data_IF_413807317186
#
_entry.id   IF_413807317186
#
_cell.length_a   1.000
_cell.length_b   1.000
_cell.length_c   1.000
_cell.angle_alpha   90.00
_cell.angle_beta   90.00
_cell.angle_gamma   90.00
#
_symmetry.space_group_name_H-M   'P 1'
#
loop_
_entity.id
_entity.type
_entity.pdbx_description
1 polymer ?
#
# COMPACT_ATOMS: atom_id res chain seq x y z
N UNK A 1 15.16 -46.54 -32.34
CA UNK A 1 14.47 -46.03 -30.59
C UNK A 1 15.65 -45.07 -30.22
N UNK A 2 15.35 -43.83 -30.49
CA UNK A 2 16.22 -42.83 -29.40
C UNK A 2 16.01 -42.44 -27.99
N UNK A 3 16.32 -43.42 -27.34
CA UNK A 3 16.14 -43.10 -25.93
C UNK A 3 16.37 -42.20 -25.32
N UNK A 4 15.55 -40.78 -25.12
CA UNK A 4 15.95 -39.28 -25.28
C UNK A 4 16.75 -39.87 -23.72
N UNK A 5 17.92 -39.97 -23.02
CA UNK A 5 18.68 -39.37 -22.68
C UNK A 5 17.34 -38.05 -21.56
N UNK A 6 16.93 -38.37 -20.57
CA UNK A 6 16.21 -38.17 -19.21
C UNK A 6 17.50 -37.15 -18.67
N UNK A 7 17.40 -35.61 -19.31
CA UNK A 7 18.26 -34.42 -18.86
C UNK A 7 18.14 -34.82 -17.02
N UNK A 8 18.47 -35.57 -16.30
CA UNK A 8 18.74 -35.11 -14.86
C UNK A 8 19.13 -33.78 -14.59
N UNK A 9 18.30 -32.90 -13.79
CA UNK A 9 19.05 -31.43 -13.61
C UNK A 9 19.43 -31.23 -11.68
N UNK A 10 20.01 -30.63 -11.24
CA UNK A 10 20.35 -30.84 -9.98
C UNK A 10 19.51 -28.76 -9.74
N UNK A 11 19.05 -28.93 -8.13
CA UNK A 11 18.84 -27.25 -8.09
C UNK A 11 20.09 -27.27 -7.10
N UNK A 12 20.69 -26.28 -7.53
CA UNK A 12 21.46 -25.20 -6.14
C UNK A 12 20.81 -25.20 -4.84
N UNK A 13 20.98 -25.61 -3.52
CA UNK A 13 20.78 -25.46 -2.42
C UNK A 13 20.71 -24.72 -1.10
N UNK A 14 22.31 -24.17 -1.53
CA UNK A 14 22.68 -23.26 -0.72
C UNK A 14 23.24 -21.55 -1.57
N UNK A 15 23.55 -20.92 -0.80
CA UNK A 15 24.67 -19.65 -1.43
C UNK A 15 25.96 -19.92 -1.81
N UNK A 16 26.64 -19.07 -2.50
CA UNK A 16 27.90 -19.04 -2.92
C UNK A 16 28.66 -20.50 -3.08
N UNK A 17 27.81 -21.10 -4.21
CA UNK A 17 28.53 -22.42 -4.71
C UNK A 17 29.30 -22.66 -5.48
N UNK A 18 30.39 -23.23 -5.63
CA UNK A 18 31.51 -22.99 -6.72
C UNK A 18 31.39 -23.50 -7.56
N UNK A 19 31.13 -23.30 -9.00
CA UNK A 19 31.35 -23.84 -10.06
C UNK A 19 32.58 -24.03 -10.38
N UNK A 20 33.41 -25.54 -10.09
CA UNK A 20 34.74 -25.47 -10.60
C UNK A 20 35.11 -25.95 -11.77
N UNK A 21 36.25 -25.53 -11.86
CA UNK A 21 36.77 -26.20 -13.86
C UNK A 21 37.24 -27.59 -13.54
N UNK A 22 37.15 -28.63 -12.22
CA UNK A 22 37.50 -29.95 -11.89
C UNK A 22 36.91 -30.47 -10.59
N UNK A 23 36.80 -31.73 -10.74
CA UNK A 23 36.28 -32.62 -9.82
C UNK A 23 37.11 -32.43 -8.26
N UNK A 24 37.82 -30.76 -8.05
CA UNK A 24 38.53 -30.91 -6.88
C UNK A 24 38.37 -29.49 -5.94
N UNK A 25 38.58 -29.14 -4.88
CA UNK A 25 38.34 -28.13 -4.24
C UNK A 25 39.28 -27.06 -4.70
N UNK A 26 40.63 -27.40 -4.80
CA UNK A 26 41.68 -26.74 -5.70
C UNK A 26 41.62 -26.56 -6.70
N UNK A 27 40.47 -26.69 -7.60
CA UNK A 27 40.13 -26.62 -8.96
C UNK A 27 39.92 -24.88 -9.34
N UNK A 28 40.21 -24.22 -10.18
CA UNK A 28 39.86 -23.23 -10.32
C UNK A 28 38.23 -22.81 -10.45
N UNK A 29 38.19 -22.04 -9.35
CA UNK A 29 36.24 -21.22 -9.66
C UNK A 29 36.19 -20.67 -11.00
N UNK A 30 35.19 -21.15 -11.52
CA UNK A 30 34.57 -20.51 -12.79
C UNK A 30 33.24 -19.42 -13.24
N UNK A 31 32.71 -20.20 -12.05
CA UNK A 31 31.20 -18.80 -11.31
C UNK A 31 31.07 -19.80 -10.02
N UNK A 32 30.18 -18.17 -9.63
CA UNK A 32 29.45 -18.42 -8.22
C UNK A 32 28.12 -18.74 -8.73
N UNK A 33 27.30 -20.04 -8.28
CA UNK A 33 25.83 -20.41 -8.44
C UNK A 33 24.93 -19.61 -6.53
N UNK A 34 24.03 -19.44 -6.87
CA UNK A 34 23.00 -19.27 -5.55
C UNK A 34 22.34 -20.61 -5.64
N UNK A 35 21.62 -20.12 -4.43
CA UNK A 35 20.03 -21.19 -4.34
C UNK A 35 19.25 -20.83 -5.28
N UNK A 36 18.49 -22.15 -5.72
CA UNK A 36 17.61 -22.15 -6.91
C UNK A 36 18.49 -22.23 -8.10
N UNK A 37 19.78 -21.66 -8.27
CA UNK A 37 19.65 -22.10 -9.79
C UNK A 37 19.94 -23.34 -10.18
N UNK A 38 19.39 -23.72 -11.31
CA UNK A 38 19.53 -24.92 -12.30
C UNK A 38 20.37 -25.44 -13.12
N UNK A 39 20.87 -26.80 -12.88
CA UNK A 39 22.02 -27.19 -13.88
C UNK A 39 21.61 -28.28 -14.20
N UNK A 40 21.98 -28.74 -15.58
CA UNK A 40 22.15 -29.70 -16.01
C UNK A 40 22.84 -30.63 -15.91
N UNK A 41 22.58 -32.32 -15.18
CA UNK A 41 23.71 -32.80 -14.81
C UNK A 41 23.88 -34.19 -16.41
N UNK A 42 25.15 -34.23 -16.23
CA UNK A 42 25.98 -34.78 -17.58
C UNK A 42 26.67 -35.48 -16.90
N UNK A 43 27.14 -35.63 -16.07
CA UNK A 43 27.86 -37.12 -15.15
C UNK A 43 28.32 -37.00 -13.69
N UNK A 44 28.86 -37.83 -12.85
CA UNK A 44 29.79 -37.55 -11.36
C UNK A 44 30.65 -38.22 -11.25
N UNK A 45 31.70 -37.66 -10.80
CA UNK A 45 33.54 -38.05 -10.33
C UNK A 45 33.58 -37.65 -9.32
N UNK A 46 34.11 -38.60 -7.99
CA UNK A 46 35.11 -37.93 -7.19
C UNK A 46 33.76 -37.05 -6.24
N UNK A 47 32.36 -37.50 -6.29
CA UNK A 47 31.50 -36.69 -5.07
C UNK A 47 31.33 -35.20 -5.95
N UNK A 48 31.37 -34.96 -6.94
CA UNK A 48 31.19 -34.38 -8.04
C UNK A 48 30.35 -34.31 -8.75
N UNK A 49 29.43 -33.55 -8.98
CA UNK A 49 28.34 -33.76 -10.85
C UNK A 49 29.15 -32.67 -11.66
N UNK A 50 29.64 -33.23 -12.62
CA UNK A 50 29.51 -32.65 -13.60
C UNK A 50 28.24 -32.23 -14.15
N UNK A 51 28.24 -30.39 -14.79
CA UNK A 51 27.06 -30.11 -14.76
C UNK A 51 27.51 -29.01 -16.15
N UNK A 52 25.96 -28.59 -16.18
CA UNK A 52 26.08 -27.38 -17.44
C UNK A 52 24.91 -26.08 -16.93
N UNK A 53 25.67 -25.16 -16.25
CA UNK A 53 24.64 -23.96 -16.26
C UNK A 53 23.84 -23.30 -17.45
N UNK A 54 23.30 -23.52 -17.31
CA UNK A 54 22.26 -23.01 -19.39
C UNK A 54 22.15 -21.14 -18.57
N UNK A 55 22.31 -20.84 -17.78
CA UNK A 55 22.05 -19.38 -17.89
C UNK A 55 23.16 -18.43 -17.98
N UNK A 56 24.76 -19.22 -17.31
CA UNK A 56 25.76 -18.73 -17.63
C UNK A 56 26.66 -19.22 -19.06
N UNK A 57 25.61 -19.89 -19.91
CA UNK A 57 26.32 -20.77 -20.62
C UNK A 57 27.90 -21.68 -20.41
N UNK A 58 28.11 -22.07 -19.20
CA UNK A 58 28.80 -22.77 -18.53
C UNK A 58 29.05 -24.45 -18.24
N UNK A 59 30.07 -24.85 -18.43
CA UNK A 59 30.24 -26.42 -17.75
C UNK A 59 31.08 -25.87 -16.82
N UNK A 60 30.68 -27.14 -15.48
CA UNK A 60 31.46 -27.26 -14.71
C UNK A 60 31.61 -28.64 -13.66
N UNK A 61 31.93 -28.42 -12.54
CA UNK A 61 32.19 -29.42 -11.26
C UNK A 61 31.54 -28.68 -10.40
N UNK A 62 30.34 -29.41 -9.57
CA UNK A 62 29.88 -28.64 -7.98
C UNK A 62 29.83 -29.85 -7.53
N UNK A 63 29.85 -29.75 -5.95
CA UNK A 63 29.71 -31.04 -4.76
C UNK A 63 28.44 -31.33 -5.14
N UNK A 64 28.67 -32.42 -5.36
CA UNK A 64 27.43 -33.05 -4.88
C UNK A 64 26.37 -32.78 -3.65
N UNK A 65 27.37 -32.28 -2.60
CA UNK A 65 25.95 -32.50 -1.09
C UNK A 65 25.51 -30.78 -1.33
N UNK A 66 25.76 -29.98 -2.25
CA UNK A 66 25.82 -28.61 -2.50
C UNK A 66 24.41 -28.30 -3.07
N UNK A 67 24.26 -29.42 -4.09
CA UNK A 67 22.82 -29.12 -4.80
C UNK A 67 21.94 -30.82 -4.08
N UNK A 68 20.95 -30.25 -5.00
CA UNK A 68 19.78 -31.56 -4.60
C UNK A 68 19.35 -31.88 -6.33
N UNK A 69 19.33 -33.51 -6.81
CA UNK A 69 19.63 -33.86 -7.97
C UNK A 69 17.85 -34.34 -8.10
N UNK A 70 17.32 -33.63 -9.33
CA UNK A 70 15.65 -34.21 -9.06
C UNK A 70 15.70 -34.17 -10.76
N UNK A 71 14.51 -35.37 -11.01
CA UNK A 71 13.99 -35.91 -11.82
C UNK A 71 12.51 -34.76 -12.52
N UNK A 72 12.64 -34.42 -13.88
CA UNK A 72 11.27 -33.72 -14.38
C UNK A 72 10.64 -34.53 -14.94
N UNK A 73 10.10 -35.93 -14.07
CA UNK A 73 9.37 -36.70 -14.71
C UNK A 73 7.76 -36.68 -14.07
N UNK A 74 6.70 -36.82 -14.62
CA UNK A 74 5.60 -35.91 -13.59
C UNK A 74 5.09 -37.18 -12.68
N UNK A 75 5.93 -38.23 -12.35
CA UNK A 75 5.90 -39.12 -11.15
C UNK A 75 6.88 -38.14 -9.93
N UNK A 76 7.55 -37.17 -10.24
CA UNK A 76 8.17 -36.77 -9.12
C UNK A 76 7.46 -35.14 -8.60
N UNK A 77 6.34 -34.92 -9.56
CA UNK A 77 5.70 -33.61 -9.29
C UNK A 77 5.54 -33.49 -7.84
N UNK A 78 4.64 -34.54 -7.14
CA UNK A 78 4.20 -34.34 -5.99
C UNK A 78 5.17 -33.79 -5.03
N UNK A 79 6.69 -34.97 -5.27
CA UNK A 79 7.62 -34.48 -3.59
C UNK A 79 7.63 -32.98 -3.84
N UNK A 80 8.26 -32.73 -5.25
CA UNK A 80 8.93 -31.46 -5.59
C UNK A 80 7.40 -29.95 -4.86
N UNK A 81 5.97 -30.71 -5.58
CA UNK A 81 5.20 -29.84 -4.31
C UNK A 81 5.33 -29.62 -3.10
N UNK A 82 5.83 -30.90 -2.76
CA UNK A 82 5.77 -30.92 -1.12
C UNK A 82 7.21 -29.91 -1.01
N UNK A 83 8.03 -29.60 -1.17
CA UNK A 83 9.82 -29.14 -1.04
C UNK A 83 9.06 -27.23 -1.45
N UNK A 84 8.32 -27.32 -2.30
CA UNK A 84 6.99 -25.88 -2.52
C UNK A 84 6.81 -25.42 -1.53
N UNK A 85 5.73 -26.15 -1.12
CA UNK A 85 5.16 -25.68 0.61
C UNK A 85 5.72 -25.56 1.58
N UNK A 86 6.76 -26.11 2.07
CA UNK A 86 8.04 -25.93 2.82
C UNK A 86 8.76 -24.69 2.73
N UNK A 87 9.08 -24.75 1.25
CA UNK A 87 9.77 -23.17 0.96
C UNK A 87 9.18 -21.96 1.11
N UNK A 88 8.06 -22.57 0.58
CA UNK A 88 6.59 -21.08 0.18
C UNK A 88 7.13 -20.25 2.19
N UNK A 89 6.91 -21.03 2.67
CA UNK A 89 6.78 -20.28 4.65
C UNK A 89 8.02 -20.29 5.41
N UNK A 90 9.52 -20.60 4.50
CA UNK A 90 10.88 -20.37 5.14
C UNK A 90 11.63 -18.99 4.40
N UNK A 91 11.83 -17.68 5.52
CA UNK A 91 12.14 -17.06 4.77
C UNK A 91 13.79 -17.01 4.86
N UNK A 92 14.19 -16.29 3.48
CA UNK A 92 15.67 -16.47 3.32
C UNK A 92 15.69 -17.17 1.62
N UNK A 93 15.13 -18.12 1.61
CA UNK A 93 14.97 -19.49 1.06
C UNK A 93 13.73 -19.20 -0.58
N UNK A 94 13.43 -17.75 -0.95
CA UNK A 94 12.49 -17.40 -1.70
C UNK A 94 13.23 -17.93 -3.42
N UNK A 95 14.55 -17.35 -3.66
CA UNK A 95 15.40 -18.20 -4.35
C UNK A 95 15.06 -19.47 -5.11
N UNK A 96 15.35 -20.09 -3.80
CA UNK A 96 15.60 -22.17 -4.17
C UNK A 96 13.67 -22.40 -4.10
N UNK A 97 12.98 -21.60 -3.66
CA UNK A 97 11.12 -21.88 -3.76
C UNK A 97 11.02 -21.45 -4.79
N UNK A 98 11.66 -20.91 -5.87
CA UNK A 98 11.14 -19.94 -6.94
C UNK A 98 11.46 -21.53 -8.14
N UNK A 99 12.74 -22.02 -7.93
CA UNK A 99 13.69 -22.76 -9.16
C UNK A 99 12.73 -23.68 -7.86
N UNK A 100 12.27 -23.95 -7.42
CA UNK A 100 11.62 -25.63 -7.42
C UNK A 100 10.15 -25.50 -7.79
N UNK A 101 9.63 -24.30 -7.83
CA UNK A 101 8.33 -24.17 -8.47
C UNK A 101 8.40 -23.89 -9.93
N UNK A 102 9.29 -23.68 -10.78
CA UNK A 102 9.62 -23.42 -11.71
C UNK A 102 10.12 -25.35 -12.19
N UNK A 103 10.22 -26.17 -11.52
CA UNK A 103 10.89 -27.51 -11.63
C UNK A 103 9.39 -28.24 -11.90
N UNK A 104 8.67 -28.38 -10.30
CA UNK A 104 7.49 -28.88 -10.28
C UNK A 104 6.54 -28.91 -11.64
N UNK A 105 6.61 -27.00 -12.37
CA UNK A 105 5.80 -27.02 -13.04
C UNK A 105 5.90 -27.12 -14.27
N UNK A 106 7.38 -27.72 -14.58
CA UNK A 106 8.12 -28.16 -15.71
C UNK A 106 8.11 -30.13 -15.88
N UNK A 107 7.55 -30.65 -14.51
CA UNK A 107 7.40 -31.86 -13.66
C UNK A 107 5.61 -32.52 -13.89
N UNK A 108 4.79 -31.31 -13.88
CA UNK A 108 3.59 -31.98 -13.47
C UNK A 108 3.02 -31.90 -14.85
N UNK A 109 1.79 -32.58 -14.98
CA UNK A 109 0.68 -32.94 -16.36
C UNK A 109 0.29 -31.32 -16.14
N UNK A 110 -0.13 -30.69 -17.20
CA UNK A 110 -0.79 -29.44 -17.47
C UNK A 110 -2.18 -29.48 -16.54
N UNK A 111 -3.01 -30.37 -16.65
CA UNK A 111 -4.42 -31.02 -15.70
C UNK A 111 -4.20 -30.74 -14.28
N UNK A 112 -2.84 -31.17 -14.15
CA UNK A 112 -2.63 -30.89 -12.20
C UNK A 112 -2.18 -30.12 -11.81
N UNK A 113 -1.97 -29.00 -12.62
CA UNK A 113 -1.17 -27.80 -11.92
C UNK A 113 -2.59 -27.17 -11.84
N UNK A 114 -2.48 -26.55 -10.27
CA UNK A 114 -3.78 -26.07 -9.47
C UNK A 114 -3.19 -24.44 -9.27
N UNK A 115 -3.52 -23.83 -8.47
CA UNK A 115 -3.39 -22.26 -8.17
C UNK A 115 -2.67 -22.58 -7.08
N UNK A 116 -2.05 -23.82 -6.03
CA UNK A 116 -0.89 -23.92 -5.11
C UNK A 116 0.36 -23.01 -5.45
N UNK A 117 1.01 -23.58 -6.58
CA UNK A 117 2.50 -23.35 -7.23
C UNK A 117 2.04 -22.07 -7.30
N UNK A 118 1.28 -21.47 -8.17
CA UNK A 118 1.25 -20.01 -8.24
C UNK A 118 0.86 -18.96 -7.06
N UNK A 119 0.37 -19.68 -5.83
CA UNK A 119 0.15 -18.65 -4.84
C UNK A 119 1.43 -18.62 -4.01
N UNK A 120 2.08 -20.05 -4.24
CA UNK A 120 3.63 -20.12 -3.20
C UNK A 120 4.45 -19.22 -4.04
N UNK A 121 4.85 -19.41 -5.32
CA UNK A 121 5.40 -18.26 -6.09
C UNK A 121 5.43 -17.27 -6.00
N UNK A 122 4.36 -16.71 -5.93
CA UNK A 122 3.84 -14.83 -5.59
C UNK A 122 4.36 -14.91 -3.91
N UNK A 123 4.10 -15.55 -3.43
CA UNK A 123 4.38 -15.42 -2.22
C UNK A 123 5.34 -15.27 -1.72
N UNK A 124 6.11 -16.19 -2.44
CA UNK A 124 8.10 -15.66 -2.35
C UNK A 124 8.89 -14.70 -3.26
N UNK A 125 7.93 -14.49 -4.30
CA UNK A 125 8.63 -13.25 -4.68
C UNK A 125 8.45 -12.24 -4.17
N UNK A 126 6.84 -11.84 -3.56
CA UNK A 126 6.46 -10.56 -2.76
C UNK A 126 7.46 -10.60 -1.44
N UNK A 127 8.02 -11.81 -1.33
CA UNK A 127 8.55 -11.70 0.28
C UNK A 127 10.37 -11.21 -0.47
N UNK A 128 11.16 -11.33 -1.41
CA UNK A 128 11.52 -11.38 -1.83
C UNK A 128 11.65 -9.92 -2.10
N UNK A 129 11.10 -9.28 -2.79
CA UNK A 129 10.89 -7.86 -3.54
C UNK A 129 10.80 -6.78 -2.02
N UNK A 130 10.11 -7.40 -1.28
CA UNK A 130 10.17 -6.40 0.23
C UNK A 130 11.67 -6.84 1.28
N UNK A 131 12.30 -8.23 0.91
CA UNK A 131 13.26 -8.38 1.39
C UNK A 131 14.62 -7.06 1.01
N UNK A 132 14.40 -6.91 -0.60
CA UNK A 132 15.33 -6.37 -1.53
C UNK A 132 15.09 -5.07 -1.35
N UNK A 133 13.78 -3.96 -0.44
CA UNK A 133 13.42 -2.94 -0.41
C UNK A 133 13.93 -2.41 0.76
N UNK A 134 13.95 -3.56 1.74
CA UNK A 134 14.55 -3.39 2.72
C UNK A 134 15.96 -3.61 3.53
N UNK A 135 16.67 -4.01 2.29
CA UNK A 135 18.20 -4.29 2.65
C UNK A 135 18.89 -3.62 1.68
N UNK A 136 18.47 -2.47 1.12
CA UNK A 136 19.08 -1.50 0.40
C UNK A 136 20.01 -0.64 0.98
N UNK A 137 21.26 -0.62 0.76
CA UNK A 137 22.85 -0.16 1.23
C UNK A 137 23.28 -0.48 2.56
N UNK A 138 22.64 -2.14 2.66
CA UNK A 138 23.37 -3.16 3.65
C UNK A 138 24.31 -3.92 2.71
N UNK A 139 24.80 -4.35 3.71
CA UNK A 139 25.85 -5.62 3.28
C UNK A 139 25.36 -6.62 2.69
N UNK A 140 24.32 -7.19 3.57
CA UNK A 140 23.57 -8.21 2.72
C UNK A 140 22.69 -8.02 1.50
N UNK A 141 23.20 -6.60 0.81
CA UNK A 141 22.34 -6.48 -0.67
C UNK A 141 22.87 -7.67 -1.67
N UNK A 142 24.24 -7.87 -1.63
CA UNK A 142 24.78 -8.78 -2.17
C UNK A 142 23.96 -10.16 -2.93
N UNK A 143 23.88 -10.79 -1.43
CA UNK A 143 23.07 -11.83 -1.47
C UNK A 143 21.74 -12.21 -2.51
N UNK A 144 20.75 -10.45 -1.76
CA UNK A 144 19.16 -10.41 -2.14
C UNK A 144 19.24 -10.63 -3.68
N UNK A 145 20.74 -9.67 -3.89
CA UNK A 145 20.59 -8.99 -5.39
C UNK A 145 20.82 -10.75 -6.22
N UNK A 146 21.71 -10.92 -6.08
CA UNK A 146 21.96 -12.44 -6.53
C UNK A 146 20.69 -13.54 -6.28
N UNK A 147 19.64 -13.68 -5.27
CA UNK A 147 18.47 -13.85 -5.12
C UNK A 147 17.33 -13.54 -6.29
N UNK A 148 17.43 -11.82 -6.73
CA UNK A 148 16.69 -11.70 -7.30
C UNK A 148 16.72 -12.10 -8.54
N UNK A 149 18.16 -12.02 -9.03
CA UNK A 149 19.00 -12.54 -10.28
C UNK A 149 18.07 -13.58 -10.89
N UNK A 150 18.49 -14.98 -9.67
CA UNK A 150 17.95 -15.89 -9.99
C UNK A 150 16.06 -15.88 -10.20
N UNK A 151 15.99 -15.40 -9.24
CA UNK A 151 14.30 -15.33 -9.82
C UNK A 151 13.65 -14.44 -11.28
N UNK A 152 14.69 -13.77 -11.47
CA UNK A 152 14.30 -13.12 -12.87
C UNK A 152 14.82 -14.00 -14.14
N UNK A 153 15.80 -15.10 -13.54
CA UNK A 153 15.99 -16.10 -14.78
C UNK A 153 14.59 -16.96 -14.45
N UNK A 154 13.87 -17.16 -13.87
CA UNK A 154 12.44 -17.90 -14.20
C UNK A 154 11.04 -16.95 -14.70
N UNK A 155 11.60 -15.79 -15.00
CA UNK A 155 10.39 -15.11 -15.18
C UNK A 155 10.24 -14.06 -14.02
N UNK A 156 10.22 -14.15 -13.06
CA UNK A 156 9.99 -13.76 -12.09
C UNK A 156 10.25 -11.81 -12.04
N UNK A 157 9.03 -10.81 -12.11
CA UNK A 157 9.66 -10.03 -13.18
C UNK A 157 9.45 -8.64 -11.69
N UNK A 158 10.31 -8.04 -11.49
CA UNK A 158 10.15 -6.73 -10.26
C UNK A 158 10.09 -5.50 -11.29
N UNK A 159 9.58 -4.03 -10.39
CA UNK A 159 9.14 -3.16 -10.78
C UNK A 159 9.76 -2.05 -9.78
N UNK A 160 10.57 -1.05 -10.07
CA UNK A 160 11.21 0.03 -9.20
C UNK A 160 10.38 1.28 -9.08
N UNK A 161 10.22 1.54 -7.87
CA UNK A 161 9.56 2.74 -7.70
C UNK A 161 10.46 3.59 -6.78
N UNK A 162 10.76 5.23 -6.88
CA UNK A 162 11.11 6.09 -5.49
C UNK A 162 9.92 6.85 -5.30
N UNK A 163 10.31 6.34 -3.61
CA UNK A 163 9.05 6.97 -2.76
C UNK A 163 9.72 7.60 -1.55
N UNK A 164 10.12 9.15 -2.41
CA UNK A 164 10.70 10.07 -1.44
C UNK A 164 11.96 9.93 -1.08
N UNK A 165 12.71 9.20 -2.53
CA UNK A 165 14.38 8.95 -2.13
C UNK A 165 14.61 7.83 -1.91
N UNK A 166 13.34 6.61 -1.41
CA UNK A 166 13.75 5.83 -1.07
C UNK A 166 13.08 4.69 -2.39
N UNK A 167 14.20 3.40 -2.85
CA UNK A 167 13.92 2.65 -3.76
C UNK A 167 12.74 1.53 -3.19
N UNK A 168 11.43 1.93 -3.61
CA UNK A 168 11.06 0.51 -3.27
C UNK A 168 10.93 -0.67 -4.70
N UNK A 169 11.00 -2.15 -4.25
CA UNK A 169 10.85 -2.80 -5.24
C UNK A 169 9.67 -3.77 -5.25
N UNK A 170 9.05 -3.78 -6.18
CA UNK A 170 7.93 -4.41 -6.18
C UNK A 170 7.25 -5.54 -7.00
N UNK A 171 6.99 -6.14 -6.48
CA UNK A 171 6.85 -8.11 -7.50
C UNK A 171 5.50 -7.31 -8.65
N UNK A 172 5.71 -7.80 -9.92
CA UNK A 172 4.43 -7.69 -10.85
C UNK A 172 3.40 -8.26 -10.66
N UNK A 173 3.01 -9.12 -9.61
CA UNK A 173 1.90 -10.08 -9.43
C UNK A 173 1.86 -10.99 -10.62
N UNK A 174 2.54 -11.19 -11.30
CA UNK A 174 2.12 -12.61 -12.37
C UNK A 174 1.22 -13.86 -12.03
N UNK A 175 2.24 -14.13 -10.81
CA UNK A 175 2.22 -15.30 -10.87
C UNK A 175 0.34 -15.32 -9.74
N UNK A 176 0.19 -14.44 -9.10
CA UNK A 176 -0.86 -13.94 -8.54
C UNK A 176 -1.91 -13.44 -9.33
N UNK A 177 -1.74 -12.86 -10.39
CA UNK A 177 -3.01 -13.13 -11.21
C UNK A 177 -3.00 -14.27 -11.84
N UNK A 178 -2.63 -15.35 -12.51
CA UNK A 178 -2.73 -16.65 -12.43
C UNK A 178 -3.67 -17.13 -11.52
N UNK A 179 -3.14 -17.16 -10.27
CA UNK A 179 -3.89 -17.61 -9.04
C UNK A 179 -5.29 -16.84 -9.08
N UNK A 180 -5.69 -15.98 -9.32
CA UNK A 180 -6.96 -14.80 -9.49
C UNK A 180 -8.08 -15.50 -10.49
N UNK A 181 -7.38 -16.15 -11.81
CA UNK A 181 -8.18 -16.75 -13.36
C UNK A 181 -7.92 -17.85 -13.11
N UNK A 182 -7.99 -18.26 -11.55
CA UNK A 182 -7.90 -20.23 -11.60
C UNK A 182 -8.93 -20.66 -10.48
N UNK A 183 -9.58 -21.87 -10.32
CA UNK A 183 -9.72 -22.26 -9.42
C UNK A 183 -8.99 -22.31 -8.11
N UNK A 184 -9.22 -21.72 -6.69
CA UNK A 184 -8.28 -20.89 -5.59
C UNK A 184 -9.13 -21.19 -4.67
N UNK A 185 -8.48 -21.56 -3.88
CA UNK A 185 -9.30 -21.31 -2.17
C UNK A 185 -9.63 -20.17 -2.12
N UNK A 186 -10.67 -19.60 -0.75
CA UNK A 186 -10.63 -18.37 -0.16
C UNK A 186 -9.21 -17.29 -0.18
N UNK A 187 -8.53 -18.49 0.79
CA UNK A 187 -7.62 -18.09 1.11
C UNK A 187 -6.50 -17.64 0.09
N UNK A 188 -6.62 -17.69 -0.70
CA UNK A 188 -5.20 -17.90 -2.04
C UNK A 188 -5.73 -16.87 -3.04
N UNK A 189 -6.95 -16.99 -3.04
CA UNK A 189 -7.59 -15.70 -3.47
C UNK A 189 -7.37 -14.62 -3.32
N UNK A 190 -7.45 -14.32 -1.89
CA UNK A 190 -7.74 -13.48 -1.06
C UNK A 190 -5.91 -12.75 -0.88
N UNK A 191 -4.81 -13.54 -0.22
CA UNK A 191 -3.62 -13.41 -0.92
C UNK A 191 -3.42 -12.52 -1.95
N UNK A 192 -3.74 -13.58 -2.93
CA UNK A 192 -3.53 -12.46 -4.45
C UNK A 192 -4.33 -11.58 -4.83
N UNK A 193 -5.18 -11.22 -4.10
CA UNK A 193 -6.14 -9.67 -4.60
C UNK A 193 -5.00 -8.94 -3.56
N UNK A 194 -4.62 -9.08 -2.33
CA UNK A 194 -3.68 -8.10 -1.70
C UNK A 194 -2.37 -7.79 -2.01
N UNK A 195 -2.25 -8.91 -2.81
CA UNK A 195 -0.36 -8.80 -3.38
C UNK A 195 -1.16 -7.99 -4.32
N UNK A 196 -1.37 -7.96 -5.53
CA UNK A 196 -1.80 -7.28 -6.92
C UNK A 196 -2.68 -5.42 -6.53
N UNK A 197 -2.82 -5.63 -5.09
CA UNK A 197 -3.72 -4.17 -5.03
C UNK A 197 -2.70 -3.52 -3.81
N UNK A 198 -1.52 -3.46 -4.08
CA UNK A 198 -0.33 -2.77 -2.70
C UNK A 198 -1.02 -1.12 -3.30
N UNK A 199 -0.67 -0.20 -2.36
CA UNK A 199 -0.91 1.13 -1.94
C UNK A 199 0.76 1.73 -2.04
N UNK A 200 1.47 0.72 -1.79
CA UNK A 200 3.46 1.24 -1.93
C UNK A 200 4.02 0.60 -3.02
N UNK A 201 2.73 -0.10 -4.14
CA UNK A 201 3.50 -0.40 -5.06
C UNK A 201 2.74 0.14 -6.52
N UNK A 202 2.04 1.41 -6.77
CA UNK A 202 1.99 2.24 -7.68
C UNK A 202 2.83 2.88 -7.73
N UNK A 203 3.00 3.39 -9.02
CA UNK A 203 3.79 5.07 -9.42
C UNK A 203 3.46 5.92 -8.64
N UNK A 204 4.54 6.86 -8.48
CA UNK A 204 3.58 7.96 -7.49
C UNK A 204 3.55 8.68 -8.91
N UNK A 205 4.10 8.87 -9.97
CA UNK A 205 4.20 9.50 -10.82
C UNK A 205 2.95 9.04 -12.09
N UNK A 206 1.82 8.22 -11.87
CA UNK A 206 0.75 8.06 -12.49
C UNK A 206 -0.02 9.19 -12.47
N UNK A 207 -0.76 9.52 -13.88
CA UNK A 207 -1.05 10.47 -14.19
C UNK A 207 -2.62 10.44 -13.46
N UNK A 208 -3.58 11.27 -13.19
CA UNK A 208 -4.84 11.36 -12.73
C UNK A 208 -6.08 10.23 -13.38
N UNK A 209 -6.27 10.28 -14.53
CA UNK A 209 -6.81 9.47 -15.51
C UNK A 209 -6.45 7.75 -15.13
N UNK A 210 -5.40 7.49 -15.60
CA UNK A 210 -4.56 6.25 -14.89
C UNK A 210 -4.92 5.83 -13.89
N UNK A 211 -4.60 6.98 -13.03
CA UNK A 211 -4.59 6.14 -11.29
C UNK A 211 -6.06 5.99 -11.31
N UNK A 212 -6.70 6.64 -11.56
CA UNK A 212 -8.64 6.36 -11.24
C UNK A 212 -8.87 5.05 -11.96
N UNK A 213 -8.00 4.42 -13.27
CA UNK A 213 -8.41 3.34 -14.14
C UNK A 213 -8.11 2.09 -12.65
N UNK A 214 -6.58 2.43 -12.45
CA UNK A 214 -6.25 1.57 -11.28
C UNK A 214 -6.60 1.09 -10.40
N UNK A 215 -7.09 2.42 -9.48
CA UNK A 215 -8.10 2.19 -8.42
C UNK A 215 -9.33 1.45 -8.61
N UNK A 216 -9.92 1.57 -10.21
CA UNK A 216 -11.81 1.12 -10.07
C UNK A 216 -11.22 -0.60 -10.38
N UNK A 217 -9.64 -0.62 -11.08
CA UNK A 217 -9.77 -2.15 -11.18
C UNK A 217 -9.58 -2.70 -9.65
N UNK A 218 -8.28 -1.96 -8.60
CA UNK A 218 -8.32 -2.82 -7.34
C UNK A 218 -9.56 -3.24 -6.70
N UNK A 219 -10.34 -2.04 -6.65
CA UNK A 219 -11.60 -2.20 -6.05
C UNK A 219 -12.50 -3.68 -6.76
N UNK A 220 -12.35 -4.05 -7.94
CA UNK A 220 -13.07 -4.79 -8.54
C UNK A 220 -12.33 -6.16 -7.97
N UNK A 221 -10.80 -5.99 -8.24
CA UNK A 221 -10.42 -7.20 -7.57
C UNK A 221 -10.59 -7.74 -6.19
N UNK A 222 -10.73 -6.75 -5.13
CA UNK A 222 -11.11 -6.88 -4.33
C UNK A 222 -12.40 -7.38 -3.72
N UNK A 223 -13.36 -7.15 -4.71
CA UNK A 223 -14.81 -7.34 -4.37
C UNK A 223 -15.27 -8.84 -5.48
N UNK A 224 -14.30 -9.39 -5.71
CA UNK A 224 -14.37 -10.45 -6.57
C UNK A 224 -14.88 -11.47 -5.34
N UNK A 225 -13.55 -11.34 -4.01
CA UNK A 225 -14.17 -12.15 -3.53
C UNK A 225 -15.24 -11.64 -2.48
N UNK A 226 -16.56 -12.45 -2.84
CA UNK A 226 -17.68 -11.99 -2.56
C UNK A 226 -18.02 -12.76 -0.86
N UNK A 227 -19.31 -12.37 -0.30
CA UNK A 227 -19.47 -12.68 0.87
C UNK A 227 -19.52 -13.67 1.42
N UNK A 228 -19.81 -14.92 0.95
CA UNK A 228 -19.73 -16.40 1.29
C UNK A 228 -18.21 -16.58 1.33
N UNK A 229 -17.42 -16.49 0.41
CA UNK A 229 -15.49 -17.18 0.55
C UNK A 229 -15.13 -15.86 1.40
N UNK A 230 -15.59 -14.75 2.05
CA UNK A 230 -15.04 -13.99 2.59
C UNK A 230 -15.40 -14.23 3.77
N UNK A 231 -16.55 -14.88 4.17
CA UNK A 231 -16.85 -15.14 5.96
C UNK A 231 -16.34 -16.06 6.45
N UNK A 232 -15.74 -16.95 4.92
CA UNK A 232 -14.66 -18.49 5.49
C UNK A 232 -13.11 -18.04 5.63
N UNK A 233 -12.91 -16.50 5.47
CA UNK A 233 -11.22 -16.39 5.61
C UNK A 233 -10.65 -16.31 7.76
N UNK A 234 -9.55 -17.11 7.92
CA UNK A 234 -9.49 -16.38 9.22
C UNK A 234 -9.60 -15.07 9.20
N UNK A 235 -9.04 -14.79 10.64
CA UNK A 235 -9.65 -13.06 10.93
C UNK A 235 -8.60 -12.24 10.53
N UNK A 236 -6.93 -12.51 10.47
CA UNK A 236 -6.21 -11.75 10.05
C UNK A 236 -6.19 -11.51 8.91
N UNK A 237 -6.72 -12.70 7.99
CA UNK A 237 -7.02 -12.20 6.32
C UNK A 237 -8.17 -11.28 6.19
N UNK A 238 -8.99 -11.18 7.20
CA UNK A 238 -10.33 -10.60 6.65
C UNK A 238 -9.68 -9.05 7.38
N UNK A 239 -9.40 -8.98 8.19
CA UNK A 239 -8.36 -7.47 8.90
C UNK A 239 -7.82 -6.89 7.44
N UNK A 240 -6.67 -7.66 6.74
CA UNK A 240 -6.27 -6.93 5.97
C UNK A 240 -6.92 -6.83 4.12
N UNK A 241 -7.68 -7.58 4.08
CA UNK A 241 -8.83 -7.64 3.36
C UNK A 241 -9.66 -5.99 3.55
N UNK A 242 -10.41 -5.67 4.68
CA UNK A 242 -11.06 -4.55 4.75
C UNK A 242 -9.82 -3.58 4.82
N UNK A 243 -8.60 -3.59 5.59
CA UNK A 243 -7.95 -2.34 5.13
C UNK A 243 -7.47 -1.95 3.85
N UNK A 244 -7.46 -3.28 2.87
CA UNK A 244 -6.94 -2.99 1.72
C UNK A 244 -7.91 -2.22 1.17
N UNK A 245 -9.27 -2.32 1.18
CA UNK A 245 -10.37 -2.19 0.55
C UNK A 245 -10.93 -0.46 1.33
N UNK A 246 -10.64 -0.11 2.39
CA UNK A 246 -10.79 0.89 3.21
C UNK A 246 -9.93 2.06 2.24
N UNK A 247 -8.63 1.84 1.78
CA UNK A 247 -7.87 2.49 1.55
C UNK A 247 -8.11 2.80 -0.03
N UNK A 248 -8.57 2.24 -0.72
CA UNK A 248 -9.18 2.04 -2.59
C UNK A 248 -10.18 2.47 -2.74
N UNK A 249 -10.99 2.44 -1.96
CA UNK A 249 -12.39 3.26 -1.42
C UNK A 249 -12.64 4.36 -1.46
N UNK A 250 -11.21 4.63 -0.28
CA UNK A 250 -10.77 6.34 0.26
C UNK A 250 -10.27 7.09 -1.01
N UNK A 251 -9.61 6.29 -1.82
CA UNK A 251 -8.92 6.93 -3.29
C UNK A 251 -10.06 7.58 -4.58
N UNK A 252 -10.98 6.10 -4.26
CA UNK A 252 -11.97 6.27 -5.63
C UNK A 252 -12.75 7.92 -4.82
N UNK A 253 -13.55 7.84 -4.10
CA UNK A 253 -14.02 8.63 -3.41
C UNK A 253 -13.50 10.14 -3.85
N UNK A 254 -12.13 10.45 -3.60
CA UNK A 254 -11.36 11.25 -3.69
C UNK A 254 -11.46 11.71 -5.38
N UNK A 255 -11.14 10.95 -6.01
CA UNK A 255 -11.11 10.76 -7.43
C UNK A 255 -12.13 11.38 -8.23
N UNK A 256 -13.38 10.20 -7.75
CA UNK A 256 -14.83 10.90 -8.18
C UNK A 256 -15.14 12.42 -7.89
N UNK A 257 -14.90 13.00 -6.69
CA UNK A 257 -15.07 13.98 -6.01
C UNK A 257 -14.64 15.21 -7.03
N UNK A 258 -13.23 14.71 -7.71
CA UNK A 258 -12.26 15.40 -8.31
C UNK A 258 -13.09 15.46 -9.39
N UNK A 259 -13.58 15.02 -10.28
CA UNK A 259 -14.65 14.94 -11.56
C UNK A 259 -16.14 15.56 -11.51
N UNK A 260 -16.36 15.77 -9.82
CA UNK A 260 -17.49 16.29 -9.82
C UNK A 260 -18.74 15.31 -10.12
N UNK A 261 -18.07 13.74 -10.28
CA UNK A 261 -19.11 12.62 -10.01
C UNK A 261 -19.29 12.43 -8.32
N UNK A 262 -20.46 11.56 -8.38
CA UNK A 262 -21.38 10.79 -6.45
C UNK A 262 -19.69 10.19 -6.13
N UNK A 263 -19.18 10.81 -5.14
CA UNK A 263 -18.30 10.41 -3.96
C UNK A 263 -19.21 9.46 -3.35
N UNK A 264 -20.17 9.84 -2.43
CA UNK A 264 -20.75 9.29 -1.25
C UNK A 264 -20.61 7.72 -1.17
N UNK A 265 -21.05 6.97 -2.42
CA UNK A 265 -20.74 5.28 -2.11
C UNK A 265 -19.86 5.00 -1.85
N UNK A 266 -18.41 5.22 -2.42
CA UNK A 266 -17.36 5.36 -2.52
C UNK A 266 -16.93 5.58 -1.12
N UNK A 267 -17.03 6.28 -0.15
CA UNK A 267 -16.77 7.59 0.63
C UNK A 267 -17.72 6.52 2.14
N UNK A 268 -18.43 6.21 2.02
CA UNK A 268 -19.27 4.88 2.55
C UNK A 268 -18.76 3.71 2.99
N UNK A 269 -18.65 3.26 1.77
CA UNK A 269 -17.63 2.15 1.87
C UNK A 269 -16.28 2.11 2.51
N UNK A 270 -15.70 3.07 2.12
CA UNK A 270 -14.09 2.91 3.00
C UNK A 270 -14.37 3.11 4.27
N UNK A 271 -15.21 3.51 4.46
CA UNK A 271 -15.65 4.04 6.66
C UNK A 271 -16.07 2.94 6.88
N UNK A 272 -16.78 1.72 6.20
CA UNK A 272 -17.43 0.84 6.51
C UNK A 272 -16.83 -0.40 6.64
N UNK A 273 -15.63 -0.35 5.68
CA UNK A 273 -14.70 -1.38 5.48
C UNK A 273 -13.93 -0.97 6.81
N UNK A 274 -13.28 -0.28 7.09
CA UNK A 274 -12.58 0.31 8.08
C UNK A 274 -13.06 0.00 9.36
N UNK A 275 -14.51 0.41 9.70
CA UNK A 275 -15.30 0.08 10.58
C UNK A 275 -15.40 -1.42 10.91
N UNK A 276 -15.10 -2.59 10.08
CA UNK A 276 -15.99 -3.79 10.33
C UNK A 276 -14.43 -4.46 10.37
N UNK A 277 -12.76 -3.61 11.12
CA UNK A 277 -11.71 -4.27 11.29
C UNK A 277 -11.66 -4.55 12.70
N UNK A 278 -11.64 -5.85 12.93
CA UNK A 278 -11.51 -6.39 14.49
C UNK A 278 -10.16 -5.99 14.96
N UNK A 279 -10.22 -4.81 15.66
CA UNK A 279 -8.69 -4.53 16.42
C UNK A 279 -7.74 -5.58 17.38
N UNK A 280 -8.69 -6.41 18.11
CA UNK A 280 -7.54 -7.41 19.00
C UNK A 280 -6.90 -8.31 17.90
N UNK A 281 -7.67 -8.74 16.54
CA UNK A 281 -6.54 -9.51 15.93
C UNK A 281 -5.41 -9.15 14.85
N UNK A 282 -5.11 -7.72 15.00
CA UNK A 282 -4.03 -6.78 14.49
C UNK A 282 -3.15 -7.03 15.08
N UNK A 283 -1.95 -7.83 14.13
CA UNK A 283 -0.51 -7.68 14.34
C UNK A 283 0.25 -6.66 14.55
N UNK A 284 1.55 -6.48 14.90
CA UNK A 284 2.88 -5.00 14.56
C UNK A 284 2.18 -5.00 13.30
N UNK A 285 2.47 -5.69 12.33
CA UNK A 285 2.55 -5.39 10.71
C UNK A 285 1.36 -4.62 10.28
N UNK A 286 0.25 -5.55 11.05
CA UNK A 286 -1.45 -5.29 10.34
C UNK A 286 -1.65 -3.76 11.27
N UNK A 287 -0.58 -2.94 12.23
CA UNK A 287 -1.25 -1.92 12.72
C UNK A 287 -0.43 -0.72 11.81
N UNK A 288 0.59 -0.86 11.14
CA UNK A 288 1.01 0.14 10.34
C UNK A 288 -0.02 0.33 9.02
N UNK A 289 -0.10 -0.88 8.54
CA UNK A 289 -0.96 -0.63 7.40
C UNK A 289 -2.90 -0.35 7.84
N UNK A 290 -3.35 -0.33 9.10
CA UNK A 290 -4.23 0.12 9.96
C UNK A 290 -4.34 1.42 10.02
N UNK A 291 -3.53 2.10 10.38
CA UNK A 291 -2.88 3.75 10.36
C UNK A 291 -2.88 4.40 9.07
N UNK A 292 -2.26 3.71 8.13
CA UNK A 292 -2.50 4.17 6.61
C UNK A 292 -3.66 4.29 6.32
N UNK A 293 -4.39 2.78 6.57
CA UNK A 293 -5.73 3.24 5.88
C UNK A 293 -6.42 4.70 6.42
N UNK A 294 -6.55 4.27 7.87
CA UNK A 294 -7.38 5.18 8.60
C UNK A 294 -7.01 6.64 8.06
N UNK A 295 -5.90 7.01 7.87
CA UNK A 295 -5.47 8.40 7.18
C UNK A 295 -5.99 8.60 5.86
N UNK A 296 -5.97 7.68 5.00
CA UNK A 296 -6.59 7.50 3.43
C UNK A 296 -8.19 7.72 3.76
N UNK A 297 -8.67 7.36 4.46
CA UNK A 297 -10.34 7.61 5.24
C UNK A 297 -10.93 8.66 5.48
N UNK A 298 -9.55 8.70 6.44
CA UNK A 298 -9.72 10.22 7.18
C UNK A 298 -9.85 11.38 6.65
N UNK A 299 -9.03 11.19 5.52
CA UNK A 299 -8.42 12.79 4.04
C UNK A 299 -9.97 12.59 3.27
N UNK A 300 -10.38 11.26 3.02
CA UNK A 300 -11.71 11.51 2.29
C UNK A 300 -12.91 11.59 2.63
N UNK A 301 -13.39 11.22 4.29
CA UNK A 301 -13.96 11.17 4.82
C UNK A 301 -15.67 11.70 4.66
N UNK A 302 -15.09 13.32 4.36
CA UNK A 302 -16.19 14.09 3.97
C UNK A 302 -17.16 14.08 2.62
N UNK A 303 -16.83 12.90 2.05
CA UNK A 303 -17.20 12.59 0.03
C UNK A 303 -18.27 12.19 1.31
N UNK A 304 -18.98 11.21 2.31
CA UNK A 304 -19.61 10.84 2.77
C UNK A 304 -20.84 11.84 3.38
N UNK A 305 -20.53 12.71 3.31
CA UNK A 305 -21.23 13.90 4.06
C UNK A 305 -21.89 14.85 2.95
N UNK A 306 -23.04 15.19 3.41
CA UNK A 306 -23.87 16.03 2.68
C UNK A 306 -23.63 17.44 3.19
N UNK A 307 -23.31 18.58 2.21
CA UNK A 307 -23.25 19.71 2.45
C UNK A 307 -24.44 20.17 3.60
N UNK A 308 -24.36 20.59 4.85
CA UNK A 308 -25.36 21.33 5.42
C UNK A 308 -25.85 22.14 4.90
N UNK A 309 -27.03 22.56 4.91
CA UNK A 309 -27.89 23.63 4.19
C UNK A 309 -27.70 24.78 5.33
N UNK A 310 -26.97 25.64 4.52
CA UNK A 310 -26.32 26.79 6.18
C UNK A 310 -27.23 27.72 5.86
N UNK A 311 -27.88 28.16 7.44
CA UNK A 311 -28.89 29.02 7.60
C UNK A 311 -28.17 30.72 6.93
N UNK A 312 -29.04 31.18 5.86
CA UNK A 312 -28.52 32.22 5.34
C UNK A 312 -28.36 33.20 6.25
N UNK A 313 -28.45 33.70 7.70
CA UNK A 313 -27.69 34.39 8.77
C UNK A 313 -26.28 33.91 9.16
N UNK A 314 -25.64 33.17 8.73
CA UNK A 314 -24.42 32.70 9.39
C UNK A 314 -23.12 32.90 8.41
N UNK A 315 -21.74 32.96 8.41
CA UNK A 315 -20.54 32.59 7.57
C UNK A 315 -20.95 31.11 6.53
N UNK A 316 -20.74 30.90 5.48
CA UNK A 316 -21.25 29.88 4.73
C UNK A 316 -19.66 30.20 3.80
N UNK A 317 -19.59 29.13 2.82
CA UNK A 317 -18.93 28.84 1.37
C UNK A 317 -19.93 28.57 0.50
N UNK A 318 -19.77 28.98 -0.54
CA UNK A 318 -19.97 28.09 -2.21
C UNK A 318 -18.45 28.60 -3.12
N UNK A 319 -18.69 27.73 -3.99
CA UNK A 319 -17.67 27.43 -4.47
C UNK A 319 -17.68 27.66 -6.60
N UNK A 320 -17.01 27.86 -6.77
CA UNK A 320 -16.68 28.10 -8.27
C UNK A 320 -15.89 27.54 -9.49
N UNK A 321 -15.85 27.63 -10.63
CA UNK A 321 -14.70 27.09 -11.52
C UNK A 321 -14.14 28.39 -11.77
N UNK A 322 -12.73 28.00 -11.73
CA UNK A 322 -11.74 29.05 -11.82
C UNK A 322 -11.54 29.15 -13.13
N UNK A 323 -10.17 28.61 -13.13
CA UNK A 323 -8.98 28.14 -14.33
C UNK A 323 -9.69 26.81 -14.54
N UNK A 324 -8.99 26.24 -15.61
CA UNK A 324 -9.56 24.50 -16.10
C UNK A 324 -9.07 23.62 -14.79
N UNK A 325 -9.58 22.90 -14.10
CA UNK A 325 -9.55 22.29 -12.99
C UNK A 325 -9.08 23.06 -11.64
N UNK A 326 -9.40 24.38 -11.61
CA UNK A 326 -8.99 24.92 -10.19
C UNK A 326 -11.24 25.25 -9.93
N UNK A 327 -10.92 25.09 -8.63
CA UNK A 327 -12.04 25.53 -7.60
C UNK A 327 -12.00 26.58 -6.89
N UNK A 328 -12.60 27.80 -7.35
CA UNK A 328 -12.55 29.05 -6.52
C UNK A 328 -13.20 29.02 -5.39
N UNK A 329 -13.17 29.29 -4.15
CA UNK A 329 -14.00 29.05 -2.79
C UNK A 329 -14.01 30.63 -2.01
N UNK A 330 -15.70 31.13 -2.20
CA UNK A 330 -15.71 32.00 -1.38
C UNK A 330 -16.58 31.95 -0.10
N UNK A 331 -15.95 32.76 0.70
CA UNK A 331 -16.65 33.10 1.70
C UNK A 331 -17.75 33.84 1.66
N UNK A 332 -19.43 33.71 2.28
CA UNK A 332 -20.24 34.28 2.13
C UNK A 332 -20.90 34.45 3.38
N UNK A 333 -22.05 35.58 3.59
CA UNK A 333 -22.95 35.44 4.73
C UNK A 333 -24.21 36.16 4.13
N UNK A 334 -25.01 37.00 4.95
CA UNK A 334 -26.12 36.81 5.03
C UNK A 334 -26.45 38.71 3.88
N UNK A 335 -25.21 39.14 3.94
CA UNK A 335 -25.21 40.79 3.04
C UNK A 335 -23.95 40.54 1.95
N UNK A 336 -23.10 39.35 1.43
CA UNK A 336 -22.21 39.40 1.07
C UNK A 336 -22.46 37.79 0.26
N UNK A 337 -23.08 37.91 -1.17
CA UNK A 337 -22.88 36.69 -1.92
C UNK A 337 -22.15 36.16 -2.76
N UNK A 338 -22.05 35.24 -4.05
CA UNK A 338 -21.27 35.13 -4.65
C UNK A 338 -20.27 36.30 -5.81
N UNK A 339 -21.42 37.59 -5.86
CA UNK A 339 -20.85 38.11 -6.82
C UNK A 339 -20.02 39.45 -6.26
N UNK A 340 -19.84 39.47 -4.43
CA UNK A 340 -19.04 40.09 -3.49
C UNK A 340 -18.75 39.31 -3.02
N UNK A 341 -18.33 38.71 -2.68
CA UNK A 341 -17.96 37.88 -1.53
C UNK A 341 -16.98 38.42 -0.63
N UNK A 342 -16.62 38.13 0.94
CA UNK A 342 -16.24 38.72 2.15
C UNK A 342 -14.52 38.22 1.39
N UNK A 343 -14.56 37.26 0.86
CA UNK A 343 -13.00 36.39 0.71
C UNK A 343 -13.15 35.59 -0.49
N UNK A 344 -12.11 35.16 -1.16
CA UNK A 344 -11.75 34.14 -1.99
C UNK A 344 -10.33 33.73 -2.11
N UNK A 345 -10.44 32.35 -2.41
CA UNK A 345 -9.32 31.62 -2.30
C UNK A 345 -9.62 30.43 -4.05
N UNK A 346 -8.66 30.29 -4.78
CA UNK A 346 -8.90 29.37 -5.69
C UNK A 346 -7.71 27.85 -5.05
N UNK A 347 -7.88 27.11 -5.44
CA UNK A 347 -7.45 25.49 -5.32
C UNK A 347 -7.86 24.73 -6.51
N UNK A 348 -6.33 24.03 -6.74
CA UNK A 348 -6.57 22.68 -8.11
C UNK A 348 -6.94 21.13 -7.03
N UNK A 349 -7.27 21.58 -5.71
CA UNK A 349 -7.86 20.74 -4.56
C UNK A 349 -8.94 19.87 -4.80
N UNK A 350 -9.95 18.98 -4.28
CA UNK A 350 -11.03 18.61 -3.55
C UNK A 350 -11.71 19.56 -2.56
N UNK A 351 -12.72 20.78 -2.58
CA UNK A 351 -12.86 21.17 -1.62
C UNK A 351 -14.09 20.62 -0.94
N UNK A 352 -13.93 19.83 0.09
CA UNK A 352 -15.29 19.82 1.10
C UNK A 352 -16.23 20.61 1.58
N UNK A 353 -17.01 21.34 0.97
CA UNK A 353 -18.02 21.65 1.11
C UNK A 353 -18.63 21.51 2.72
N UNK A 354 -19.58 20.51 2.78
CA UNK A 354 -19.94 20.09 4.25
C UNK A 354 -18.82 20.11 5.26
N UNK A 355 -17.77 20.19 4.79
CA UNK A 355 -17.07 20.49 6.64
C UNK A 355 -16.68 21.81 7.20
N UNK A 356 -17.42 22.71 6.33
CA UNK A 356 -17.80 24.47 6.43
C UNK A 356 -17.93 24.09 7.75
N UNK A 357 -17.09 25.12 9.08
CA UNK A 357 -17.62 24.69 10.28
C UNK A 357 -17.21 26.61 10.82
N UNK A 358 -18.27 27.41 10.72
CA UNK A 358 -18.69 28.13 11.08
C UNK A 358 -17.94 29.04 12.32
N UNK A 359 -17.17 29.90 12.86
CA UNK A 359 -17.10 30.27 14.42
C UNK A 359 -18.23 30.84 14.79
N UNK A 360 -19.02 30.78 16.15
CA UNK A 360 -19.96 31.27 16.40
C UNK A 360 -19.92 32.90 16.12
N UNK A 361 -18.94 33.74 16.72
CA UNK A 361 -18.69 35.17 16.65
C UNK A 361 -18.67 35.44 15.36
N UNK A 362 -18.76 34.89 14.14
CA UNK A 362 -19.14 35.11 12.86
C UNK A 362 -17.49 35.95 12.08
N UNK A 363 -16.29 35.54 13.23
CA UNK A 363 -14.81 36.06 12.49
C UNK A 363 -14.15 35.04 11.79
N UNK A 364 -14.39 34.03 11.95
CA UNK A 364 -13.57 32.53 10.97
C UNK A 364 -14.70 31.54 10.54
N UNK A 365 -13.94 30.88 9.99
CA UNK A 365 -14.42 29.64 9.45
C UNK A 365 -13.82 28.77 8.97
N UNK A 366 -13.60 26.94 9.38
CA UNK A 366 -13.09 26.48 9.23
C UNK A 366 -13.19 25.54 7.84
N UNK A 367 -12.38 25.03 7.24
CA UNK A 367 -12.89 24.77 5.74
C UNK A 367 -12.00 23.46 5.59
N UNK A 368 -12.02 21.81 5.13
CA UNK A 368 -11.53 21.28 4.39
C UNK A 368 -11.03 20.94 3.37
N UNK A 369 -9.64 21.15 2.55
CA UNK A 369 -9.57 21.08 1.26
C UNK A 369 -8.62 19.29 1.13
N UNK A 370 -8.83 18.92 -0.05
CA UNK A 370 -7.58 17.61 0.15
C UNK A 370 -7.06 17.97 -1.69
N UNK A 371 -5.89 18.29 -1.72
CA UNK A 371 -5.13 18.81 -2.54
C UNK A 371 -4.90 17.27 -2.84
N UNK A 372 -4.24 16.34 -2.64
CA UNK A 372 -3.92 15.01 -2.76
C UNK A 372 -4.62 13.46 -1.94
N UNK A 373 -4.79 13.09 -2.49
CA UNK A 373 -5.47 11.74 -2.70
C UNK A 373 -5.62 11.11 -1.00
N UNK A 374 -4.15 11.32 -0.80
CA UNK A 374 -3.66 10.92 0.81
C UNK A 374 -3.34 12.00 1.46
N UNK A 375 -3.72 13.17 0.98
CA UNK A 375 -3.42 14.48 1.98
C UNK A 375 -4.38 15.65 1.83
N UNK A 376 -5.32 16.11 3.14
CA UNK A 376 -6.21 17.15 3.60
C UNK A 376 -5.83 18.40 4.20
N UNK A 377 -5.69 19.08 3.91
CA UNK A 377 -5.44 20.75 4.77
C UNK A 377 -6.78 21.26 5.20
N UNK A 378 -6.37 22.66 6.11
CA UNK A 378 -7.11 22.73 7.27
C UNK A 378 -7.33 24.12 6.45
N UNK A 379 -8.23 24.62 5.87
CA UNK A 379 -8.27 26.31 5.19
C UNK A 379 -9.00 26.63 6.66
N UNK A 380 -8.65 28.01 7.20
CA UNK A 380 -8.84 29.09 7.97
C UNK A 380 -9.14 29.96 8.00
N UNK A 381 -10.43 30.70 7.11
CA UNK A 381 -10.70 31.90 6.92
C UNK A 381 -11.04 32.65 8.29
N UNK A 382 -10.01 34.29 8.20
CA UNK A 382 -10.26 34.85 9.70
C UNK A 382 -10.40 36.48 9.60
N UNK A 383 -10.68 37.03 10.21
CA UNK A 383 -11.13 38.51 10.31
C UNK A 383 -10.17 38.95 11.02
N UNK A 384 -9.27 39.75 10.67
CA UNK A 384 -8.86 40.68 11.42
C UNK A 384 -9.02 42.46 11.34
N UNK A 385 -7.85 42.84 11.49
CA UNK A 385 -8.44 44.97 11.23
C UNK A 385 -8.38 45.27 10.42
N UNK A 386 -7.51 43.83 9.21
CA UNK A 386 -7.02 44.26 7.74
C UNK A 386 -7.97 44.46 6.91
N UNK A 387 -8.70 42.76 7.43
CA UNK A 387 -9.99 42.31 6.58
C UNK A 387 -10.24 40.81 6.56
N UNK A 388 -10.68 40.14 5.67
CA UNK A 388 -10.32 38.73 5.99
C UNK A 388 -9.41 37.98 4.88
N UNK A 389 -8.44 36.89 5.95
CA UNK A 389 -7.87 36.37 4.89
C UNK A 389 -8.02 34.90 5.03
N UNK A 390 -6.98 34.27 4.06
CA UNK A 390 -7.25 31.94 4.14
C UNK A 390 -5.85 31.90 4.31
N UNK A 391 -5.33 31.68 5.93
CA UNK A 391 -4.57 30.72 6.28
C UNK A 391 -4.11 29.05 5.77
N UNK A 392 -3.84 28.32 5.81
CA UNK A 392 -3.67 27.18 5.34
C UNK A 392 -2.84 26.23 6.21
N UNK A 393 -3.15 25.19 7.05
CA UNK A 393 -2.59 24.46 8.01
C UNK A 393 -2.27 23.33 7.04
N UNK A 394 -1.13 22.75 6.74
CA UNK A 394 -1.03 21.27 6.23
C UNK A 394 -0.69 20.25 7.42
N UNK A 395 -1.03 18.90 6.98
CA UNK A 395 -0.82 17.97 8.03
C UNK A 395 0.54 17.40 8.39
N UNK A 396 1.47 18.00 8.19
CA UNK A 396 3.04 18.55 8.24
C UNK A 396 3.43 18.85 7.52
N UNK A 397 4.94 19.23 8.03
CA UNK A 397 5.41 20.49 7.40
C UNK A 397 6.80 19.93 6.15
N UNK A 398 6.58 18.80 6.20
CA UNK A 398 7.09 17.87 4.67
C UNK A 398 6.56 17.53 4.01
N UNK A 399 7.02 16.54 3.26
CA UNK A 399 6.53 16.48 1.72
C UNK A 399 5.11 15.52 2.24
N UNK A 400 4.20 16.18 1.33
CA UNK A 400 2.72 15.54 1.17
C UNK A 400 3.01 13.78 0.90
N UNK A 401 2.86 13.25 1.80
CA UNK A 401 2.49 11.76 1.30
C UNK A 401 1.23 11.14 2.08
N UNK A 402 1.00 11.40 3.44
CA UNK A 402 -0.63 10.58 3.90
C UNK A 402 -0.55 11.50 5.27
N UNK A 403 -1.30 12.02 5.17
CA UNK A 403 -1.87 13.11 6.41
C UNK A 403 -3.27 13.76 6.51
N UNK A 404 -3.69 13.64 7.17
CA UNK A 404 -4.98 15.19 7.02
C UNK A 404 -4.82 16.04 8.49
N UNK A 405 -5.55 17.11 8.60
CA UNK A 405 -5.38 17.69 9.53
C UNK A 405 -7.02 18.67 9.69
N UNK A 406 -7.60 18.06 10.79
CA UNK A 406 -9.13 18.54 11.08
C UNK A 406 -9.93 19.52 12.09
N UNK A 407 -10.93 20.38 11.67
CA UNK A 407 -11.09 20.87 12.72
C UNK A 407 -11.84 20.08 13.45
N UNK A 408 -11.95 20.20 15.00
CA UNK A 408 -12.21 19.34 16.30
C UNK A 408 -13.14 20.08 16.89
N UNK A 409 -12.63 21.75 16.85
CA UNK A 409 -13.89 22.64 18.15
C UNK A 409 -13.87 24.28 18.06
N UNK A 410 -14.90 24.78 18.18
CA UNK A 410 -14.24 26.27 18.55
C UNK A 410 -14.06 26.47 20.35
N UNK A 411 -13.26 26.60 20.98
CA UNK A 411 -13.13 27.04 22.33
C UNK A 411 -13.74 28.14 22.40
N UNK A 412 -15.09 28.64 23.15
CA UNK A 412 -15.73 29.79 23.49
C UNK A 412 -14.58 30.88 24.17
N UNK A 413 -14.92 32.06 23.87
CA UNK A 413 -14.03 33.13 23.92
C UNK A 413 -13.46 33.40 22.68
N UNK A 414 -13.90 32.58 21.74
CA UNK A 414 -13.08 33.25 20.07
C UNK A 414 -11.85 32.99 20.41
N UNK A 415 -11.00 33.06 21.04
CA UNK A 415 -9.34 33.02 20.56
C UNK A 415 -8.49 31.74 20.27
N UNK A 416 -9.32 30.51 20.47
CA UNK A 416 -8.50 29.25 20.30
C UNK A 416 -9.56 28.27 19.40
N UNK A 417 -8.82 27.20 18.50
CA UNK A 417 -9.52 26.57 17.93
C UNK A 417 -8.70 25.20 17.99
N UNK A 418 -9.02 23.98 18.03
CA UNK A 418 -9.14 22.43 18.68
C UNK A 418 -9.24 21.67 16.62
N UNK A 419 -7.87 21.19 17.18
CA UNK A 419 -7.69 20.58 15.90
C UNK A 419 -6.87 19.20 15.89
N UNK A 420 -7.92 18.11 15.07
CA UNK A 420 -6.81 16.68 15.33
C UNK A 420 -5.87 16.69 13.91
N UNK A 421 -4.84 16.10 14.20
CA UNK A 421 -4.13 15.53 12.75
C UNK A 421 -3.15 14.25 12.81
N UNK A 422 -3.55 13.67 11.69
CA UNK A 422 -2.77 12.50 11.54
C UNK A 422 -1.54 12.51 10.82
N UNK A 423 -0.40 12.06 10.50
CA UNK A 423 0.48 12.23 9.27
C UNK A 423 1.54 11.34 9.34
N UNK A 424 2.18 10.86 8.14
CA UNK A 424 3.13 9.80 8.44
C UNK A 424 4.27 11.27 7.93
N UNK A 425 5.43 11.27 8.45
CA UNK A 425 6.70 12.10 8.58
C UNK A 425 7.77 11.14 8.94
N UNK A 426 8.72 11.24 7.75
CA UNK A 426 10.03 10.18 8.27
C UNK A 426 10.00 9.30 7.94
N UNK A 427 8.64 8.53 7.84
CA UNK A 427 8.43 7.16 8.02
C UNK A 427 7.54 6.72 9.25
N UNK A 428 7.52 7.82 10.30
CA UNK A 428 6.52 7.51 11.49
C UNK A 428 5.33 8.34 10.98
N UNK A 429 4.74 7.31 11.72
CA UNK A 429 3.20 7.83 11.78
C UNK A 429 3.00 8.74 12.94
N UNK A 430 2.27 9.90 12.93
CA UNK A 430 2.00 10.97 14.39
C UNK A 430 0.89 11.24 14.15
N UNK A 431 -0.10 10.86 15.49
CA UNK A 431 -1.12 11.64 15.62
C UNK A 431 -1.10 12.33 17.21
N UNK A 432 -1.71 13.74 16.45
CA UNK A 432 -1.79 14.98 17.83
C UNK A 432 -3.44 15.44 17.97
N UNK A 433 -3.48 15.65 18.88
CA UNK A 433 -4.83 16.65 19.08
C UNK A 433 -3.99 17.51 19.80
N UNK A 434 -4.89 18.84 19.16
CA UNK A 434 -4.06 20.06 19.35
C UNK A 434 -5.05 21.52 19.49
N UNK A 435 -4.44 22.70 20.39
CA UNK A 435 -4.88 23.82 21.27
C UNK A 435 -3.79 24.99 20.19
N UNK A 436 -4.56 24.94 19.08
CA UNK A 436 -3.99 26.58 18.28
C UNK A 436 -4.63 27.88 18.66
N UNK A 437 -3.57 28.57 18.67
CA UNK A 437 -4.34 30.18 18.52
C UNK A 437 -5.16 30.67 17.41
N UNK A 438 -6.54 31.54 17.62
CA UNK A 438 -7.14 31.29 16.24
C UNK A 438 -6.25 32.70 15.53
N UNK A 439 -5.60 33.77 15.88
CA UNK A 439 -5.14 34.88 15.41
C UNK A 439 -3.39 34.34 14.79
N UNK A 440 -3.00 33.71 15.11
CA UNK A 440 -1.57 33.21 14.86
C UNK A 440 -1.38 31.82 13.71
N UNK A 441 -2.48 31.12 14.36
CA UNK A 441 -2.71 29.12 14.27
C UNK A 441 -1.48 28.79 14.93
N UNK A 442 -0.73 28.99 15.75
CA UNK A 442 0.26 28.85 16.20
C UNK A 442 -0.09 27.34 17.09
N UNK A 443 0.36 26.21 17.32
CA UNK A 443 0.21 25.64 18.23
C UNK A 443 0.64 25.51 19.49
N UNK A 444 -0.48 25.80 20.72
CA UNK A 444 0.01 26.23 21.90
C UNK A 444 0.08 24.74 23.01
N UNK A 445 -0.41 24.30 22.39
CA UNK A 445 -0.49 22.57 23.59
C UNK A 445 -0.97 21.27 22.14
N UNK A 446 -0.10 20.33 22.32
CA UNK A 446 -0.60 19.02 22.06
C UNK A 446 -0.60 18.14 23.15
N UNK A 447 -1.23 16.76 22.50
CA UNK A 447 -1.10 15.73 23.28
C UNK A 447 -2.03 14.44 22.01
N UNK A 448 -1.00 13.19 22.75
CA UNK A 448 -1.59 12.03 22.17
C UNK A 448 -2.92 11.70 21.66
N UNK A 449 -3.50 11.97 22.87
CA UNK A 449 -5.07 11.41 23.43
C UNK A 449 -5.85 12.95 23.46
N UNK A 450 -7.40 13.13 22.98
CA UNK A 450 -7.94 14.24 24.11
C UNK A 450 -7.69 14.81 25.24
N UNK A 451 -8.17 13.69 25.95
CA UNK A 451 -8.11 13.74 27.82
C UNK A 451 -6.91 14.32 27.89
N UNK A 452 -6.02 14.39 28.00
CA UNK A 452 -4.92 15.10 28.25
C UNK A 452 -4.94 16.65 27.92
N UNK A 453 -5.58 17.14 27.49
CA UNK A 453 -6.03 18.73 26.45
C UNK A 453 -7.51 19.10 27.43
N UNK A 454 -7.51 19.90 28.33
CA UNK A 454 -8.59 20.33 29.53
C UNK A 454 -9.45 21.05 28.38
N UNK A 455 -9.12 22.03 27.52
CA UNK A 455 -9.70 22.90 26.65
C UNK A 455 -10.90 21.72 25.71
N UNK A 456 -9.66 20.84 24.88
CA UNK A 456 -10.13 19.65 23.89
C UNK A 456 -10.77 18.80 24.48
N UNK A 457 -10.86 18.21 25.61
CA UNK A 457 -11.72 17.43 26.54
C UNK A 457 -13.47 18.13 26.57
N UNK A 458 -13.40 19.10 27.43
CA UNK A 458 -14.37 20.26 27.15
C UNK A 458 -15.15 20.47 25.79
N UNK A 459 -14.39 20.64 24.91
CA UNK A 459 -15.32 21.99 24.05
C UNK A 459 -15.22 21.33 22.23
N UNK A 460 -14.64 20.03 21.97
CA UNK A 460 -14.82 19.08 20.82
C UNK A 460 -16.47 19.54 20.31
N UNK A 461 -16.41 19.72 19.14
CA UNK A 461 -17.64 19.52 18.64
C UNK A 461 -17.97 18.22 18.04
N UNK A 462 -19.48 18.46 18.38
CA UNK A 462 -20.09 17.30 18.40
C UNK A 462 -20.35 16.28 16.96
N UNK A 463 -20.42 17.10 15.72
CA UNK A 463 -20.06 16.61 14.68
C UNK A 463 -19.06 16.24 14.64
N UNK A 464 -17.55 16.83 14.53
CA UNK A 464 -16.30 15.73 14.57
C UNK A 464 -16.76 14.87 15.74
N UNK A 465 -16.59 14.84 16.82
CA UNK A 465 -16.37 13.69 17.76
C UNK A 465 -17.73 12.85 17.12
N UNK A 466 -18.83 12.85 16.43
CA UNK A 466 -19.41 11.74 15.80
C UNK A 466 -18.41 10.82 14.79
N UNK A 467 -17.81 11.75 13.87
CA UNK A 467 -17.27 11.16 12.31
C UNK A 467 -16.26 10.91 12.37
N UNK A 468 -15.36 11.61 12.96
CA UNK A 468 -14.09 11.61 13.50
C UNK A 468 -13.43 9.94 13.51
N UNK A 469 -12.49 9.67 12.51
CA UNK A 469 -11.35 8.20 12.32
C UNK A 469 -10.44 8.53 13.75
N UNK A 470 -9.85 9.59 14.42
CA UNK A 470 -8.80 9.75 14.53
C UNK A 470 -9.28 9.43 15.80
N UNK A 471 -10.55 9.00 16.56
CA UNK A 471 -10.92 8.66 18.08
C UNK A 471 -11.32 7.54 17.98
N UNK A 472 -11.17 6.70 16.66
CA UNK A 472 -11.63 5.36 16.48
C UNK A 472 -10.94 3.92 16.72
#
# INVERSE_FOLDING_TARGET
MLVAALASMAIVTQDQVPLRAGPRDSAAQQAVLWQGDTLEVRGERMGYLQVWDHRRERAGYVLASQVRTTSLKPEEAPELLAVVRFLRDTPGAEALGIGYTAAYLKAAPAGDITAEPFDALGSMAERLARRASAQQGSKASATVAAHLEVATHYGVNFRSYDHDGALRLCYDGEAFRRVLAMAASPEQQARAALAVTRHDCIDPGLPPVQRQQLDGWRAEVLDRLGAAPFAQLPEPLKNRLRLRRAGVWAGLAFQQARRGEGAQPAAQRALAELAGVNKTELSDADLVDYHQAAIRVGASRWAAETAPASPASRLGVITRPGQPGETCVMLTDASHGARSPLAERCTYGVVWTASASPHPNGRALALAVQPLEGWRELWVFRQDATGWSVDVMPPAASQPELGYVEFAGWVPGGEKLLMAREARSEGRLRRSFEVAELATLNVEKQASTPSLLVLFGKWQDAAWKRQTVSLR
#
